data_IF_836174251365
#
_entry.id   IF_836174251365
#
_cell.length_a   1.000
_cell.length_b   1.000
_cell.length_c   1.000
_cell.angle_alpha   90.00
_cell.angle_beta   90.00
_cell.angle_gamma   90.00
#
_symmetry.space_group_name_H-M   'P 1'
#
loop_
_entity.id
_entity.type
_entity.pdbx_description
1 polymer ?
#
# COMPACT_ATOMS: atom_id res chain seq x y z
N UNK A 1 1.84 -24.56 -18.28
CA UNK A 1 0.43 -24.07 -18.68
C UNK A 1 0.26 -22.97 -17.10
N UNK A 2 0.08 -21.69 -17.45
CA UNK A 2 -0.54 -20.85 -16.60
C UNK A 2 -1.81 -19.83 -16.04
N UNK A 3 -2.45 -20.63 -14.83
CA UNK A 3 -3.30 -19.96 -14.40
C UNK A 3 -3.72 -18.61 -13.54
N UNK A 4 -4.58 -17.87 -14.10
CA UNK A 4 -4.71 -16.33 -13.76
C UNK A 4 -5.73 -16.24 -13.69
N UNK A 5 -6.17 -14.96 -12.85
CA UNK A 5 -7.38 -14.39 -12.25
C UNK A 5 -7.81 -13.41 -12.84
N UNK A 6 -9.17 -12.73 -13.16
CA UNK A 6 -9.45 -11.95 -13.76
C UNK A 6 -9.39 -10.55 -13.82
N UNK A 7 -8.32 -10.37 -13.31
CA UNK A 7 -8.18 -9.03 -12.84
C UNK A 7 -7.88 -7.98 -14.21
N UNK A 8 -8.63 -6.52 -13.92
CA UNK A 8 -8.49 -5.96 -15.57
C UNK A 8 -7.02 -5.48 -15.53
N UNK A 9 -6.16 -5.55 -15.02
CA UNK A 9 -4.41 -5.54 -15.43
C UNK A 9 -3.75 -6.65 -16.03
N UNK A 10 -4.69 -8.18 -16.52
CA UNK A 10 -4.64 -8.59 -16.91
C UNK A 10 -5.24 -8.57 -18.43
N UNK A 11 -3.95 -9.00 -19.90
CA UNK A 11 -4.21 -8.73 -21.00
C UNK A 11 -4.87 -9.69 -20.99
N UNK A 12 -6.19 -8.88 -21.69
CA UNK A 12 -7.05 -10.32 -22.29
C UNK A 12 -6.80 -11.17 -23.48
N UNK A 13 -5.93 -10.86 -24.17
CA UNK A 13 -5.22 -11.17 -25.51
C UNK A 13 -3.96 -11.13 -26.04
N UNK A 14 -3.07 -12.21 -24.78
CA UNK A 14 -1.64 -12.52 -25.38
C UNK A 14 -1.86 -13.74 -25.60
N UNK A 15 -0.80 -14.07 -26.71
CA UNK A 15 -0.93 -15.44 -27.25
C UNK A 15 0.67 -15.53 -27.12
N UNK A 16 1.26 -16.56 -26.36
CA UNK A 16 2.50 -17.33 -26.50
C UNK A 16 3.07 -18.34 -27.13
N UNK A 17 3.84 -18.54 -27.48
CA UNK A 17 4.59 -19.95 -28.22
C UNK A 17 4.01 -21.05 -26.90
N UNK A 18 4.83 -20.78 -25.83
CA UNK A 18 5.37 -22.06 -25.33
C UNK A 18 4.35 -21.98 -24.04
N UNK A 19 3.16 -20.72 -23.77
CA UNK A 19 2.87 -21.22 -22.31
C UNK A 19 1.41 -20.92 -22.93
N UNK A 20 0.36 -21.47 -22.35
CA UNK A 20 -0.80 -21.79 -22.77
C UNK A 20 -1.20 -20.64 -21.44
N UNK A 21 -1.93 -19.39 -21.56
CA UNK A 21 -2.53 -19.01 -20.62
C UNK A 21 -4.13 -19.47 -20.17
N UNK A 22 -4.70 -19.90 -18.90
CA UNK A 22 -6.13 -20.12 -18.89
C UNK A 22 -6.71 -19.34 -17.86
N UNK A 23 -7.40 -18.83 -17.75
CA UNK A 23 -8.41 -17.62 -16.57
C UNK A 23 -8.94 -18.75 -16.02
N UNK A 24 -9.33 -18.22 -14.59
CA UNK A 24 -10.10 -18.80 -13.48
C UNK A 24 -11.72 -18.19 -14.20
N UNK A 25 -12.77 -18.95 -13.55
CA UNK A 25 -14.48 -18.41 -13.71
C UNK A 25 -13.94 -17.16 -12.73
N UNK A 26 -14.95 -16.31 -13.56
CA UNK A 26 -15.32 -15.29 -12.61
C UNK A 26 -15.60 -15.24 -11.11
N UNK A 27 -15.04 -14.51 -10.12
CA UNK A 27 -15.43 -14.69 -9.00
C UNK A 27 -15.16 -16.32 -8.02
N UNK A 28 -14.40 -16.78 -8.79
CA UNK A 28 -14.24 -18.57 -7.80
C UNK A 28 -12.89 -18.29 -7.99
N UNK A 29 -12.16 -17.15 -7.36
CA UNK A 29 -10.77 -17.44 -7.31
C UNK A 29 -10.06 -17.47 -5.88
N UNK A 30 -11.24 -17.40 -5.15
CA UNK A 30 -11.42 -17.58 -3.28
C UNK A 30 -11.54 -19.17 -3.16
N UNK A 31 -12.25 -19.78 -4.11
CA UNK A 31 -12.39 -21.75 -4.32
C UNK A 31 -11.46 -22.15 -5.23
N UNK A 32 -10.59 -21.59 -6.10
CA UNK A 32 -9.92 -22.57 -6.91
C UNK A 32 -8.50 -21.90 -7.55
N UNK A 33 -8.35 -21.03 -6.95
CA UNK A 33 -6.65 -20.03 -7.23
C UNK A 33 -5.79 -20.91 -5.78
N UNK A 34 -4.98 -21.67 -6.18
CA UNK A 34 -4.01 -22.42 -4.80
C UNK A 34 -3.78 -21.29 -3.59
N UNK A 35 -3.39 -19.79 -4.46
CA UNK A 35 -2.84 -18.61 -4.00
C UNK A 35 -3.86 -18.61 -2.92
N UNK A 36 -5.21 -18.44 -2.88
CA UNK A 36 -6.36 -17.84 -2.09
C UNK A 36 -6.70 -19.34 -0.92
N UNK A 37 -5.96 -20.50 -1.22
CA UNK A 37 -6.05 -21.68 -0.57
C UNK A 37 -5.34 -21.68 0.42
N UNK A 38 -4.93 -20.62 0.85
CA UNK A 38 -3.96 -20.75 2.06
C UNK A 38 -2.39 -20.52 2.36
N UNK A 39 -1.97 -20.05 0.97
CA UNK A 39 -0.38 -19.74 0.31
C UNK A 39 -0.31 -18.63 0.69
N UNK A 40 -1.40 -17.57 0.44
CA UNK A 40 -1.07 -15.96 1.18
C UNK A 40 -1.28 -16.06 2.46
N UNK A 41 -2.20 -17.22 3.23
CA UNK A 41 -2.75 -16.96 4.84
C UNK A 41 -0.93 -17.11 5.58
N UNK A 42 -0.53 -18.41 4.83
CA UNK A 42 0.57 -19.13 5.73
C UNK A 42 1.84 -18.22 4.95
N UNK A 43 1.88 -16.95 4.34
CA UNK A 43 2.88 -16.15 3.77
C UNK A 43 3.17 -14.99 4.71
N UNK A 44 1.67 -14.81 4.74
CA UNK A 44 1.48 -13.49 6.13
C UNK A 44 1.97 -13.69 7.61
N UNK A 45 1.19 -15.42 8.15
CA UNK A 45 1.90 -15.94 8.91
C UNK A 45 3.57 -15.55 9.46
N UNK A 46 4.03 -16.50 8.55
CA UNK A 46 5.36 -16.29 8.44
C UNK A 46 6.60 -15.29 8.22
N UNK A 47 5.68 -14.39 7.63
CA UNK A 47 6.43 -12.44 7.29
C UNK A 47 6.14 -12.24 9.05
N UNK A 48 4.71 -12.45 9.21
CA UNK A 48 4.97 -11.77 10.89
C UNK A 48 5.81 -12.20 11.85
N UNK A 49 6.11 -13.82 11.62
CA UNK A 49 6.72 -14.60 12.75
C UNK A 49 8.26 -14.43 12.61
N UNK A 50 8.95 -13.59 11.72
CA UNK A 50 10.29 -13.06 10.46
C UNK A 50 10.76 -11.88 10.95
N UNK A 51 9.18 -11.39 10.86
CA UNK A 51 9.71 -9.41 10.74
C UNK A 51 9.99 -8.89 12.28
N UNK A 52 9.44 -9.68 12.95
CA UNK A 52 9.00 -9.25 14.69
C UNK A 52 10.52 -9.01 15.37
N UNK A 53 11.25 -10.30 14.77
CA UNK A 53 12.88 -9.78 15.42
C UNK A 53 13.41 -8.92 14.90
N UNK A 54 12.85 -8.58 13.58
CA UNK A 54 13.92 -7.60 12.99
C UNK A 54 13.68 -6.22 12.96
N UNK A 55 12.79 -5.40 13.88
CA UNK A 55 12.82 -4.00 14.19
C UNK A 55 14.08 -3.16 14.13
N UNK A 56 15.17 -3.89 14.19
CA UNK A 56 16.36 -2.83 14.54
C UNK A 56 16.43 -2.54 12.71
N UNK A 57 16.12 -3.09 11.47
CA UNK A 57 16.25 -2.81 10.47
C UNK A 57 15.39 -2.16 9.40
N UNK A 58 15.48 -1.19 8.87
CA UNK A 58 14.80 -0.31 7.82
C UNK A 58 15.10 -1.21 6.56
N UNK A 59 14.33 -2.40 6.18
CA UNK A 59 14.38 -2.80 4.62
C UNK A 59 13.09 -3.66 4.83
N UNK A 60 12.02 -3.10 3.81
CA UNK A 60 11.20 -3.12 3.11
C UNK A 60 11.07 -4.48 1.96
N UNK A 61 11.68 -5.16 2.43
CA UNK A 61 11.80 -6.47 1.49
C UNK A 61 11.76 -7.76 2.13
N UNK A 62 10.62 -9.03 2.08
CA UNK A 62 10.82 -10.04 2.54
C UNK A 62 12.11 -10.81 2.79
N UNK A 63 12.54 -11.32 3.86
CA UNK A 63 13.65 -11.54 3.93
C UNK A 63 13.20 -13.48 3.00
N UNK A 64 14.42 -13.41 1.87
CA UNK A 64 14.64 -14.56 1.13
C UNK A 64 13.85 -16.11 1.91
N UNK A 65 14.12 -16.12 3.32
CA UNK A 65 14.01 -17.23 4.27
C UNK A 65 12.43 -17.21 4.53
N UNK A 66 11.64 -16.46 4.68
CA UNK A 66 10.33 -16.34 4.47
C UNK A 66 9.57 -16.87 3.38
N UNK A 67 9.91 -16.88 1.98
CA UNK A 67 9.41 -17.50 1.05
C UNK A 67 10.22 -18.65 0.86
N UNK A 68 11.35 -19.10 1.57
CA UNK A 68 11.72 -20.51 1.92
C UNK A 68 10.68 -21.14 2.52
N UNK A 69 10.27 -20.62 3.43
CA UNK A 69 9.68 -21.38 4.75
C UNK A 69 7.95 -21.94 4.76
N UNK A 70 7.28 -21.50 2.86
CA UNK A 70 6.10 -21.92 2.87
C UNK A 70 6.60 -23.20 2.51
N UNK A 71 6.03 -24.41 3.18
CA UNK A 71 7.02 -25.53 3.38
C UNK A 71 5.99 -26.12 1.72
N UNK A 72 6.59 -26.92 1.21
CA UNK A 72 6.60 -27.88 0.21
C UNK A 72 4.88 -28.55 0.04
N UNK A 73 4.90 -28.98 1.08
CA UNK A 73 3.57 -29.81 1.86
C UNK A 73 2.36 -28.52 1.21
N UNK A 74 2.61 -27.79 2.48
CA UNK A 74 1.90 -26.87 2.42
C UNK A 74 0.97 -26.13 1.12
N UNK A 75 2.09 -25.87 0.24
CA UNK A 75 1.75 -25.32 -1.18
C UNK A 75 0.59 -26.83 -2.24
N UNK A 76 1.62 -27.89 -1.49
CA UNK A 76 1.03 -28.64 -2.49
C UNK A 76 -0.39 -29.40 -2.03
N UNK A 77 -0.94 -29.31 -0.46
CA UNK A 77 -2.26 -29.12 0.21
C UNK A 77 -3.04 -27.56 -0.80
N UNK A 78 -2.63 -26.76 -0.72
CA UNK A 78 -3.20 -25.74 -1.23
C UNK A 78 -3.81 -25.91 -2.64
N UNK A 79 -3.06 -26.36 -3.32
CA UNK A 79 -3.34 -27.06 -4.91
C UNK A 79 -4.11 -27.73 -5.15
N UNK A 80 -3.74 -29.14 -4.09
CA UNK A 80 -5.29 -30.18 -3.61
C UNK A 80 -6.45 -29.25 -3.18
N UNK A 81 -6.73 -28.30 -2.67
CA UNK A 81 -7.52 -27.93 -1.79
C UNK A 81 -8.21 -27.07 -3.30
N UNK A 82 -7.69 -26.46 -3.85
CA UNK A 82 -7.96 -25.84 -5.68
C UNK A 82 -8.18 -26.89 -6.38
N UNK A 83 -8.24 -28.04 -6.29
CA UNK A 83 -8.65 -29.69 -6.86
C UNK A 83 -7.77 -29.97 -8.12
N UNK A 84 -6.47 -28.85 -7.90
CA UNK A 84 -5.22 -29.69 -9.06
C UNK A 84 -4.93 -31.01 -8.30
N UNK A 85 -4.46 -31.79 -9.39
CA UNK A 85 -3.79 -33.50 -9.35
C UNK A 85 -2.14 -32.83 -9.00
N UNK A 86 -2.14 -33.34 -7.66
CA UNK A 86 -0.64 -32.99 -7.84
C UNK A 86 0.00 -34.52 -7.33
N UNK A 87 0.48 -35.53 -7.80
CA UNK A 87 1.03 -36.68 -7.88
C UNK A 87 2.07 -37.09 -6.98
N UNK A 88 3.20 -36.26 -6.99
CA UNK A 88 4.46 -36.51 -6.56
C UNK A 88 4.29 -36.06 -5.13
N UNK A 89 3.69 -35.74 -4.49
CA UNK A 89 3.85 -35.15 -2.82
C UNK A 89 2.73 -35.58 -2.28
N UNK A 90 2.82 -36.56 -1.21
CA UNK A 90 1.38 -37.05 -0.21
C UNK A 90 0.76 -36.25 0.43
N UNK A 91 -0.30 -36.63 1.13
CA UNK A 91 -1.27 -35.28 1.94
C UNK A 91 -0.08 -35.73 3.20
N UNK A 92 0.07 -34.59 3.68
CA UNK A 92 1.13 -34.43 5.21
C UNK A 92 0.00 -33.65 6.02
N UNK A 93 -0.08 -33.68 6.99
CA UNK A 93 -0.70 -33.10 8.25
C UNK A 93 0.08 -31.53 8.07
N UNK A 94 -0.75 -30.37 8.64
CA UNK A 94 0.10 -29.59 8.94
C UNK A 94 0.73 -29.22 10.27
N UNK A 95 1.82 -28.61 9.69
CA UNK A 95 2.94 -28.37 10.67
C UNK A 95 2.33 -27.27 11.91
N UNK A 96 2.00 -28.15 13.21
CA UNK A 96 2.08 -27.44 14.40
C UNK A 96 2.80 -26.60 15.18
N UNK A 97 3.28 -26.88 14.85
CA UNK A 97 4.80 -25.82 15.28
C UNK A 97 5.19 -24.04 14.53
N UNK A 98 3.91 -24.63 13.18
CA UNK A 98 4.15 -23.21 12.44
C UNK A 98 3.00 -21.84 13.38
N UNK A 99 2.07 -22.52 13.73
CA UNK A 99 0.95 -21.83 14.24
C UNK A 99 1.50 -21.79 15.58
N UNK A 100 2.08 -22.46 16.72
CA UNK A 100 2.49 -22.28 17.90
C UNK A 100 3.76 -21.21 17.46
N UNK A 101 4.85 -20.78 16.54
CA UNK A 101 5.77 -19.96 16.60
C UNK A 101 4.59 -18.84 16.12
N UNK A 102 3.54 -18.54 15.57
CA UNK A 102 2.57 -17.17 15.55
C UNK A 102 2.03 -16.65 16.50
N UNK A 103 1.72 -17.48 17.50
CA UNK A 103 0.97 -16.88 18.45
C UNK A 103 2.11 -16.58 19.43
N UNK A 104 2.87 -17.22 19.72
CA UNK A 104 4.36 -16.79 20.32
C UNK A 104 4.55 -15.13 19.81
N UNK A 105 4.67 -15.04 18.40
CA UNK A 105 5.36 -13.91 17.94
C UNK A 105 4.13 -12.42 17.87
N UNK A 106 2.81 -13.29 17.76
CA UNK A 106 1.57 -12.03 18.34
C UNK A 106 1.49 -11.45 19.88
N UNK A 107 1.52 -12.34 20.66
CA UNK A 107 1.93 -12.44 22.29
C UNK A 107 3.01 -11.31 22.28
N UNK A 108 4.19 -11.47 22.02
CA UNK A 108 5.24 -10.03 21.68
C UNK A 108 5.02 -8.80 21.49
N UNK A 109 3.82 -8.57 19.90
CA UNK A 109 3.71 -7.38 19.62
C UNK A 109 2.38 -6.54 20.59
N UNK A 110 1.72 -7.29 21.34
CA UNK A 110 0.51 -6.88 22.05
C UNK A 110 1.68 -6.37 23.50
N UNK A 111 2.69 -7.23 23.75
CA UNK A 111 3.56 -6.57 25.09
C UNK A 111 4.48 -5.07 24.58
N UNK A 112 4.95 -5.31 22.87
CA UNK A 112 5.58 -4.42 22.36
C UNK A 112 4.73 -2.44 22.47
N UNK A 113 3.60 -3.26 22.13
CA UNK A 113 2.23 -1.80 22.49
C UNK A 113 2.30 -1.14 20.98
N UNK A 114 2.92 -2.12 20.05
CA UNK A 114 2.87 -1.25 18.53
C UNK A 114 1.70 -1.51 17.83
N UNK A 115 0.76 -2.46 18.22
CA UNK A 115 -0.64 -2.80 17.78
C UNK A 115 -1.50 -2.33 18.96
N UNK A 116 -2.51 -1.71 18.11
CA UNK A 116 -4.10 -1.56 18.90
C UNK A 116 -4.74 -3.22 19.60
N UNK A 117 -5.61 -3.29 20.49
CA UNK A 117 -5.77 -4.09 20.94
C UNK A 117 -6.91 -4.94 19.79
N UNK A 118 -6.57 -5.80 19.31
CA UNK A 118 -7.15 -6.99 18.55
C UNK A 118 -6.96 -8.37 17.97
N UNK A 119 -7.49 -8.93 17.87
CA UNK A 119 -7.45 -10.32 17.16
C UNK A 119 -6.55 -10.91 16.67
N UNK A 120 -5.27 -11.85 16.55
CA UNK A 120 -4.55 -11.82 15.54
C UNK A 120 -5.24 -12.51 14.07
N UNK A 121 -6.43 -13.37 14.15
CA UNK A 121 -7.38 -13.21 13.00
C UNK A 121 -7.86 -12.22 12.26
N UNK A 122 -8.24 -11.11 13.05
CA UNK A 122 -8.62 -9.74 12.24
C UNK A 122 -7.77 -9.31 11.46
N UNK A 123 -6.25 -9.64 12.32
CA UNK A 123 -4.89 -9.33 11.57
C UNK A 123 -4.56 -9.53 10.33
N UNK A 124 -4.53 -11.10 10.23
CA UNK A 124 -4.54 -11.82 8.77
C UNK A 124 -5.74 -11.48 7.51
N UNK A 125 -6.54 -11.55 7.97
CA UNK A 125 -7.84 -10.99 7.16
C UNK A 125 -8.43 -9.72 6.97
N UNK A 126 -7.38 -8.75 7.23
CA UNK A 126 -7.56 -7.17 7.03
C UNK A 126 -7.78 -6.45 5.56
N UNK A 127 -7.43 -7.54 4.50
CA UNK A 127 -6.92 -7.28 3.24
C UNK A 127 -8.69 -7.74 2.30
N UNK A 128 -9.09 -9.26 3.10
CA UNK A 128 -9.71 -9.48 2.47
C UNK A 128 -11.41 -8.73 2.22
N UNK A 129 -11.52 -7.80 2.92
CA UNK A 129 -12.76 -6.57 2.27
C UNK A 129 -12.01 -5.47 1.67
N UNK A 130 -10.99 -5.28 1.43
CA UNK A 130 -10.29 -4.22 0.07
C UNK A 130 -10.68 -4.70 -1.02
N UNK A 131 -11.12 -3.72 -1.57
CA UNK A 131 -11.41 -3.90 -2.91
C UNK A 131 -10.13 -3.62 -4.21
N UNK A 132 -9.82 -4.49 -4.53
CA UNK A 132 -8.30 -4.53 -5.13
C UNK A 132 -8.93 -4.70 -6.88
N UNK A 133 -10.15 -4.88 -7.52
CA UNK A 133 -10.01 -4.24 -8.64
C UNK A 133 -11.85 -3.39 -8.90
N UNK A 134 -11.06 -2.71 -9.65
CA UNK A 134 -12.45 -1.63 -10.36
C UNK A 134 -11.39 -0.91 -11.24
N UNK A 135 -11.83 -0.63 -12.27
CA UNK A 135 -11.71 0.31 -13.05
C UNK A 135 -12.96 1.78 -12.63
N UNK A 136 -12.83 2.32 -11.74
CA UNK A 136 -13.80 3.11 -11.64
C UNK A 136 -14.18 4.11 -13.31
N UNK A 137 -15.43 3.75 -13.54
CA UNK A 137 -16.02 4.32 -14.94
C UNK A 137 -16.00 5.79 -14.73
N UNK A 138 -15.71 6.49 -16.11
CA UNK A 138 -16.47 8.18 -15.42
C UNK A 138 -17.47 8.59 -15.42
N UNK A 139 -18.40 7.89 -15.36
CA UNK A 139 -19.73 7.90 -15.30
C UNK A 139 -19.96 7.60 -13.94
N UNK A 140 -19.80 6.32 -13.51
CA UNK A 140 -19.51 6.14 -11.56
C UNK A 140 -19.05 7.64 -10.72
N UNK A 141 -18.19 7.96 -11.40
CA UNK A 141 -17.28 9.13 -10.76
C UNK A 141 -18.14 10.43 -11.03
N UNK A 142 -19.05 10.73 -11.67
CA UNK A 142 -20.14 11.95 -12.18
C UNK A 142 -21.02 11.63 -11.12
N UNK A 143 -21.27 10.02 -10.93
CA UNK A 143 -22.85 10.07 -10.37
C UNK A 143 -22.50 10.12 -8.54
N UNK A 144 -21.51 10.10 -8.00
CA UNK A 144 -21.05 10.14 -6.83
C UNK A 144 -20.85 11.52 -6.46
N UNK A 145 -20.17 12.60 -7.32
CA UNK A 145 -20.11 14.13 -7.47
C UNK A 145 -21.92 14.54 -7.60
N UNK A 146 -22.73 14.35 -8.73
CA UNK A 146 -24.37 14.97 -7.86
C UNK A 146 -24.67 14.71 -6.96
N UNK A 147 -24.34 13.02 -6.53
CA UNK A 147 -24.59 12.74 -5.06
C UNK A 147 -24.56 13.84 -3.84
N UNK A 148 -23.38 13.98 -3.95
CA UNK A 148 -22.40 15.02 -2.79
C UNK A 148 -22.99 16.55 -3.05
N UNK A 149 -23.49 16.94 -3.74
CA UNK A 149 -23.75 18.40 -4.45
C UNK A 149 -25.35 18.52 -3.90
N UNK A 150 -26.14 17.62 -3.84
CA UNK A 150 -27.06 18.13 -3.48
C UNK A 150 -27.50 17.88 -2.21
N UNK A 151 -26.65 17.58 -0.93
CA UNK A 151 -26.72 17.78 0.50
C UNK A 151 -26.05 19.26 0.51
N UNK A 152 -25.73 20.26 -0.16
CA UNK A 152 -24.94 21.48 0.76
C UNK A 152 -25.74 22.61 0.10
N UNK A 153 -27.08 22.54 -0.31
CA UNK A 153 -28.11 23.92 -0.78
C UNK A 153 -28.70 24.90 0.22
N UNK A 154 -28.01 24.96 1.36
CA UNK A 154 -28.58 26.33 2.44
C UNK A 154 -27.87 26.24 3.16
N UNK A 155 -27.30 27.10 2.94
CA UNK A 155 -27.22 28.72 3.60
C UNK A 155 -26.30 29.82 3.02
N UNK A 156 -26.89 30.91 2.50
CA UNK A 156 -26.22 32.55 2.61
C UNK A 156 -25.13 32.89 1.93
N UNK A 157 -24.61 34.07 1.20
CA UNK A 157 -24.10 34.60 1.03
C UNK A 157 -23.71 35.75 2.18
N UNK A 158 -22.76 36.18 2.73
CA UNK A 158 -22.13 37.38 2.93
C UNK A 158 -20.90 38.15 2.21
N UNK A 159 -21.09 38.98 1.23
CA UNK A 159 -20.16 40.46 1.07
C UNK A 159 -19.41 40.35 2.09
N UNK A 160 -17.91 40.53 2.09
CA UNK A 160 -17.19 41.82 2.79
C UNK A 160 -15.99 42.60 2.00
N UNK A 161 -16.09 43.77 2.05
CA UNK A 161 -15.43 44.81 1.45
C UNK A 161 -13.74 44.64 1.79
N UNK A 162 -12.89 45.26 0.19
CA UNK A 162 -12.02 45.56 0.40
C UNK A 162 -11.39 45.98 0.51
N UNK A 163 -9.97 46.02 1.55
CA UNK A 163 -9.15 47.54 1.91
C UNK A 163 -7.76 46.73 1.45
N UNK A 164 -6.89 47.63 0.90
CA UNK A 164 -5.70 47.73 0.70
C UNK A 164 -4.68 47.51 1.21
N UNK A 165 -3.76 45.96 0.56
CA UNK A 165 -2.31 46.08 1.29
C UNK A 165 -1.50 46.21 0.45
N UNK A 166 -0.53 46.81 0.47
CA UNK A 166 1.45 46.94 0.10
C UNK A 166 1.82 45.98 -0.56
N UNK A 167 2.40 45.91 -1.91
CA UNK A 167 2.80 45.12 -2.92
C UNK A 167 4.17 44.27 -1.97
N UNK A 168 3.09 43.00 -1.18
CA UNK A 168 4.03 41.86 -0.67
C UNK A 168 4.84 41.00 -2.18
N UNK A 169 6.03 40.75 -2.07
CA UNK A 169 6.37 40.01 -3.23
C UNK A 169 6.23 38.57 -2.88
N UNK A 170 5.45 37.58 -3.82
CA UNK A 170 4.85 36.39 -4.00
C UNK A 170 5.74 35.58 -3.03
N UNK A 171 4.94 35.28 -2.01
CA UNK A 171 5.32 34.19 -0.79
C UNK A 171 5.86 32.91 -1.83
N UNK A 172 7.59 33.04 -1.59
CA UNK A 172 8.14 31.96 -1.75
C UNK A 172 7.57 30.38 -2.22
N UNK A 173 6.94 29.45 -3.24
CA UNK A 173 5.93 28.44 -2.86
C UNK A 173 6.91 27.41 -2.07
N UNK A 174 6.50 26.58 -1.62
CA UNK A 174 7.04 25.25 -0.79
C UNK A 174 7.81 24.79 -2.00
N UNK A 175 7.12 24.35 -3.41
CA UNK A 175 8.40 24.11 -4.40
C UNK A 175 9.00 24.44 -4.89
N UNK A 176 8.79 26.01 -5.26
CA UNK A 176 10.58 26.43 -5.66
C UNK A 176 11.67 26.22 -4.45
N UNK A 177 10.77 26.57 -3.37
CA UNK A 177 12.09 26.12 -1.93
C UNK A 177 12.72 24.82 -2.35
N UNK A 178 12.34 23.81 -2.36
CA UNK A 178 12.35 22.71 -2.99
C UNK A 178 13.15 22.04 -4.09
N UNK A 179 12.71 22.81 -5.13
CA UNK A 179 13.79 23.15 -6.04
C UNK A 179 14.76 23.96 -6.09
N UNK A 180 15.21 24.98 -5.66
CA UNK A 180 16.12 25.90 -4.55
C UNK A 180 16.98 25.15 -4.11
N UNK A 181 16.57 24.08 -2.99
CA UNK A 181 17.37 23.08 -2.39
C UNK A 181 17.85 21.63 -3.02
N UNK A 182 17.34 21.29 -4.12
CA UNK A 182 17.77 20.40 -4.40
C UNK A 182 19.18 21.01 -5.25
N UNK A 183 19.27 22.13 -5.89
CA UNK A 183 20.45 23.03 -6.68
C UNK A 183 21.17 22.72 -5.45
N UNK A 184 21.33 23.46 -4.41
CA UNK A 184 21.91 23.72 -3.53
C UNK A 184 22.77 22.27 -3.08
N UNK A 185 22.22 21.49 -2.78
CA UNK A 185 22.28 19.77 -2.70
C UNK A 185 23.35 19.47 -3.66
N UNK A 186 22.98 19.97 -5.29
CA UNK A 186 24.08 18.96 -6.17
C UNK A 186 25.22 20.14 -6.39
N UNK A 187 25.34 21.40 -5.73
CA UNK A 187 26.51 22.00 -5.69
C UNK A 187 27.37 21.48 -4.19
N UNK A 188 26.63 21.43 -3.38
CA UNK A 188 27.23 20.69 -2.19
C UNK A 188 28.33 19.45 -2.49
N UNK A 189 27.30 18.56 -2.63
CA UNK A 189 27.64 17.15 -3.18
C UNK A 189 29.09 17.19 -4.56
N UNK A 190 29.15 18.28 -4.94
CA UNK A 190 30.17 18.34 -5.80
C UNK A 190 31.37 19.26 -5.28
N UNK A 191 31.02 19.96 -4.29
CA UNK A 191 32.33 20.97 -3.95
C UNK A 191 32.70 20.45 -2.98
N UNK A 192 32.19 20.15 -2.19
CA UNK A 192 32.72 19.53 -0.48
C UNK A 192 32.62 18.16 -0.29
N UNK A 193 33.82 17.66 0.16
CA UNK A 193 33.61 16.35 0.59
C UNK A 193 33.52 16.14 2.43
N UNK A 194 33.30 17.46 2.67
CA UNK A 194 32.94 17.42 4.28
C UNK A 194 32.02 17.06 4.52
N UNK A 195 31.72 15.64 4.88
CA UNK A 195 30.51 14.64 5.93
C UNK A 195 29.72 15.92 6.69
N UNK A 196 29.91 16.87 7.40
CA UNK A 196 29.71 17.88 8.07
C UNK A 196 28.44 18.92 7.65
N UNK A 197 28.98 19.30 6.35
CA UNK A 197 28.53 20.33 5.68
C UNK A 197 27.53 19.51 4.77
N UNK A 198 27.29 17.66 4.57
CA UNK A 198 26.85 16.90 3.23
C UNK A 198 25.21 16.58 4.67
N UNK A 199 25.89 16.64 6.04
CA UNK A 199 24.61 15.94 7.02
C UNK A 199 23.70 17.36 7.04
N UNK A 200 23.99 18.99 7.02
CA UNK A 200 23.52 19.83 7.51
C UNK A 200 22.27 19.61 6.02
N UNK A 201 22.66 19.70 4.85
CA UNK A 201 22.21 19.24 3.46
C UNK A 201 20.73 18.41 3.79
N UNK A 202 21.27 16.79 4.34
CA UNK A 202 20.19 16.64 4.81
C UNK A 202 19.53 16.91 5.66
N UNK A 203 19.78 17.29 6.75
CA UNK A 203 18.59 18.13 7.91
C UNK A 203 17.95 19.17 7.14
N UNK A 204 18.45 19.69 6.85
CA UNK A 204 17.81 21.09 5.81
C UNK A 204 16.37 20.52 4.68
N UNK A 205 16.88 18.89 4.39
CA UNK A 205 16.16 18.44 3.48
C UNK A 205 14.81 18.00 4.65
N UNK A 206 15.03 17.19 5.56
CA UNK A 206 14.02 16.80 6.44
C UNK A 206 13.48 17.46 6.71
N UNK A 207 13.81 19.44 7.09
CA UNK A 207 12.83 19.90 8.08
C UNK A 207 11.92 20.65 6.58
N UNK A 208 12.31 21.24 5.67
CA UNK A 208 11.50 21.08 4.29
C UNK A 208 10.30 20.18 4.06
N UNK A 209 10.59 19.11 4.31
CA UNK A 209 9.68 17.84 4.08
C UNK A 209 8.77 17.67 5.47
N UNK A 210 8.99 18.10 6.56
CA UNK A 210 7.99 17.89 7.79
C UNK A 210 7.41 19.39 7.34
N UNK A 211 8.08 20.80 7.25
CA UNK A 211 6.80 21.96 6.81
C UNK A 211 5.88 21.74 6.22
N UNK A 212 6.09 21.08 4.66
CA UNK A 212 5.10 20.92 3.61
C UNK A 212 4.30 19.73 4.17
N UNK A 213 4.73 18.29 4.81
CA UNK A 213 3.62 17.50 5.73
C UNK A 213 2.43 18.25 6.50
N UNK A 214 3.19 19.24 7.40
CA UNK A 214 2.16 19.76 8.09
C UNK A 214 1.17 21.37 7.81
N UNK A 215 1.64 21.50 6.28
CA UNK A 215 1.26 22.50 5.63
C UNK A 215 -0.22 21.94 4.73
N UNK A 216 0.65 20.81 3.97
CA UNK A 216 -0.41 19.83 3.70
C UNK A 216 -1.65 19.43 3.71
N UNK A 217 -2.80 20.57 4.62
CA UNK A 217 -4.03 19.82 4.78
C UNK A 217 -4.74 19.70 3.35
N UNK A 218 -5.72 18.69 3.34
CA UNK A 218 -6.27 18.23 2.08
C UNK A 218 -7.32 19.42 1.86
N UNK A 219 -7.15 20.38 0.81
CA UNK A 219 -8.02 21.53 0.29
C UNK A 219 -9.20 21.14 -0.05
N UNK A 220 -10.51 21.78 0.14
CA UNK A 220 -11.43 21.38 -0.60
C UNK A 220 -12.04 21.89 -1.83
N UNK A 221 -12.02 20.81 -2.68
CA UNK A 221 -12.69 21.17 -4.24
C UNK A 221 -12.82 22.58 -4.39
N UNK A 222 -13.81 23.12 -3.43
CA UNK A 222 -13.99 24.38 -3.33
C UNK A 222 -12.91 25.68 -3.36
N UNK A 223 -12.28 25.01 -2.89
CA UNK A 223 -10.63 26.03 -2.43
C UNK A 223 -9.97 26.22 -4.12
N UNK A 224 -10.70 25.76 -5.31
CA UNK A 224 -9.74 25.77 -6.02
C UNK A 224 -10.95 26.15 -7.47
N UNK A 225 -11.97 26.06 -7.10
CA UNK A 225 -12.50 26.35 -7.91
C UNK A 225 -13.54 27.64 -7.46
N UNK A 226 -13.80 28.58 -7.99
CA UNK A 226 -14.53 29.73 -7.72
C UNK A 226 -15.94 29.89 -8.61
N UNK A 227 -16.44 29.07 -8.42
CA UNK A 227 -18.09 29.33 -8.93
C UNK A 227 -18.16 30.54 -8.77
N UNK A 228 -18.08 31.22 -9.85
CA UNK A 228 -18.86 32.53 -10.00
C UNK A 228 -19.76 32.34 -11.29
N UNK A 229 -20.74 32.73 -10.15
CA UNK A 229 -22.65 32.87 -11.04
C UNK A 229 -22.96 33.58 -11.46
#
# INVERSE_FOLDING_TARGET
MLYVDNCSAHPLRLTFSNITIRFFLPNTTALSQPMDQGIIQNLKAHYLQTRLPLQSAECASLPPKVLKRSQVVTIANCFRHAAFKIDDVPPAEEDDDAVDGLLLAWARLQDLGDFEEGEMEDYLHIDDKVVTDGAQTLEDIVEEIAANNSQLADSQTMDVDVEDVDPVEPPNTSIEALKAMEIVRRYTEKNFADLSILKCSDTLDEAFYQLRAKNTTQKKLTDYFSFDI
#
